data_IF_302954822603
#
_entry.id   IF_302954822603
#
_cell.length_a   1.000
_cell.length_b   1.000
_cell.length_c   1.000
_cell.angle_alpha   90.00
_cell.angle_beta   90.00
_cell.angle_gamma   90.00
#
_symmetry.space_group_name_H-M   'P 1'
#
loop_
_entity.id
_entity.type
_entity.pdbx_description
1 polymer ?
#
# COMPACT_ATOMS: atom_id res chain seq x y z
N UNK A 1 -15.72 -11.59 40.55
CA UNK A 1 -15.02 -11.84 39.48
C UNK A 1 -15.03 -11.19 38.54
N UNK A 2 -13.82 -10.50 38.24
CA UNK A 2 -13.35 -9.35 36.95
C UNK A 2 -12.75 -10.06 36.03
N UNK A 3 -13.53 -9.83 34.52
CA UNK A 3 -13.09 -10.22 33.37
C UNK A 3 -11.79 -9.15 32.83
N UNK A 4 -11.01 -9.89 32.77
CA UNK A 4 -10.34 -8.84 32.15
C UNK A 4 -10.57 -8.86 30.74
N UNK A 5 -10.45 -7.39 30.53
CA UNK A 5 -10.71 -7.13 28.63
C UNK A 5 -9.34 -7.61 27.88
N UNK A 6 -9.25 -8.63 27.27
CA UNK A 6 -8.31 -8.73 26.20
C UNK A 6 -8.35 -7.61 25.76
N UNK A 7 -6.99 -6.98 25.69
CA UNK A 7 -6.32 -5.71 24.67
C UNK A 7 -6.33 -6.23 23.15
N UNK A 8 -7.07 -5.42 22.29
CA UNK A 8 -7.03 -5.76 21.23
C UNK A 8 -5.63 -4.91 20.23
N UNK A 9 -4.96 -5.96 20.06
CA UNK A 9 -3.77 -5.17 18.99
C UNK A 9 -4.06 -5.29 17.64
N UNK A 10 -4.34 -3.79 17.70
CA UNK A 10 -4.69 -3.10 16.48
C UNK A 10 -3.41 -2.79 15.61
N UNK A 11 -3.84 -2.46 14.17
CA UNK A 11 -2.98 -1.31 13.16
C UNK A 11 -2.98 -1.64 12.15
N UNK A 12 -2.70 -0.46 11.03
CA UNK A 12 -2.59 0.26 11.09
C UNK A 12 -3.24 1.31 9.65
N UNK A 13 -3.77 1.95 9.28
CA UNK A 13 -3.62 2.44 7.91
C UNK A 13 -2.55 3.20 7.50
N UNK A 14 -1.43 3.16 6.83
CA UNK A 14 -0.58 3.68 5.94
C UNK A 14 -0.87 4.71 4.70
N UNK A 15 -0.82 5.49 4.48
CA UNK A 15 -0.36 6.24 3.28
C UNK A 15 -0.08 5.48 2.17
N UNK A 16 -0.40 5.24 1.52
CA UNK A 16 -0.48 4.24 0.20
C UNK A 16 0.52 4.49 -0.81
N UNK A 17 1.14 6.21 -0.37
CA UNK A 17 1.98 6.76 -1.84
C UNK A 17 3.42 6.73 -1.24
N UNK A 18 3.92 5.61 -0.01
CA UNK A 18 5.18 5.66 -0.25
C UNK A 18 5.78 3.62 -0.11
N UNK A 19 4.63 3.11 -0.25
CA UNK A 19 4.34 1.75 -0.16
C UNK A 19 4.50 1.29 -1.62
N UNK A 20 3.99 2.02 -2.73
CA UNK A 20 4.20 1.93 -4.07
C UNK A 20 5.00 1.88 -5.07
N UNK A 21 6.44 1.87 -4.41
CA UNK A 21 7.92 1.11 -5.02
C UNK A 21 7.53 -0.20 -5.53
N UNK A 22 6.51 -1.19 -4.85
CA UNK A 22 6.66 -2.42 -5.14
C UNK A 22 5.79 -2.76 -6.56
N UNK A 23 5.67 -1.47 -7.45
CA UNK A 23 4.49 -1.84 -8.61
C UNK A 23 3.34 -2.61 -8.27
N UNK A 24 2.63 -1.69 -7.23
CA UNK A 24 1.38 -2.42 -6.70
C UNK A 24 0.84 -1.43 -5.40
N UNK A 25 0.45 -0.12 -5.88
CA UNK A 25 -0.64 0.23 -4.74
C UNK A 25 -1.56 -0.25 -4.26
N UNK A 26 -2.15 -1.56 -4.40
CA UNK A 26 -2.61 -2.60 -3.55
C UNK A 26 -2.32 -3.16 -2.73
N UNK A 27 -0.88 -3.60 -3.02
CA UNK A 27 -0.51 -4.29 -1.58
C UNK A 27 -0.44 -3.31 -0.37
N UNK A 28 -0.01 -2.01 -0.54
CA UNK A 28 -0.27 -0.87 0.67
C UNK A 28 -1.88 -0.93 0.76
N UNK A 29 -2.68 -0.94 -0.08
CA UNK A 29 -3.88 -0.68 0.75
C UNK A 29 -4.62 -1.74 1.26
N UNK A 30 -4.22 -3.23 1.15
CA UNK A 30 -4.48 -4.42 1.65
C UNK A 30 -3.85 -4.66 3.01
N UNK A 31 -2.57 -4.12 2.66
CA UNK A 31 -1.86 -4.42 4.07
C UNK A 31 -2.48 -3.44 4.96
N UNK A 32 -2.69 -1.97 4.45
CA UNK A 32 -3.64 -0.79 5.55
C UNK A 32 -4.61 -1.74 6.02
N UNK A 33 -5.38 -2.30 5.39
CA UNK A 33 -6.64 -3.06 5.60
C UNK A 33 -6.84 -4.56 6.78
N UNK A 34 -5.54 -5.27 6.34
CA UNK A 34 -5.74 -5.97 7.14
C UNK A 34 -5.24 -6.39 8.35
N UNK A 35 -4.61 -5.69 9.10
CA UNK A 35 -3.82 -5.67 10.36
C UNK A 35 -5.13 -4.46 11.34
N UNK A 36 -5.91 -4.07 11.15
CA UNK A 36 -5.82 -3.43 11.89
C UNK A 36 -7.62 -2.78 12.61
N UNK A 37 -7.44 -3.04 13.97
CA UNK A 37 -8.14 -2.24 14.61
C UNK A 37 -7.69 -1.09 15.48
N UNK A 38 -8.24 -0.25 15.77
CA UNK A 38 -7.48 1.18 16.46
C UNK A 38 -6.89 0.65 17.56
N UNK A 39 -5.64 1.34 17.92
CA UNK A 39 -4.92 0.78 18.93
C UNK A 39 -5.22 2.20 19.91
N UNK A 40 -5.16 1.45 20.88
CA UNK A 40 -4.87 2.86 21.83
C UNK A 40 -4.09 3.83 22.30
N UNK A 41 -3.98 5.23 22.41
CA UNK A 41 -3.41 5.98 21.88
C UNK A 41 -1.92 5.94 22.68
N UNK A 42 -1.48 5.21 23.64
CA UNK A 42 -1.16 5.02 24.81
C UNK A 42 0.21 3.68 24.25
N UNK A 43 -0.31 2.98 23.37
CA UNK A 43 0.60 1.56 23.27
C UNK A 43 1.88 1.81 22.32
N UNK A 44 3.03 1.40 22.67
CA UNK A 44 3.95 0.76 21.78
C UNK A 44 4.00 -0.35 21.18
N UNK A 45 4.18 -0.34 19.87
CA UNK A 45 4.12 -1.43 18.79
C UNK A 45 5.24 -1.31 17.90
N UNK A 46 5.78 -2.45 17.42
CA UNK A 46 6.46 -2.70 16.03
C UNK A 46 5.97 -3.82 15.23
N UNK A 47 6.03 -3.36 14.02
CA UNK A 47 5.71 -4.76 12.84
C UNK A 47 6.71 -4.81 12.47
N UNK A 48 6.99 -5.61 11.48
CA UNK A 48 8.20 -6.06 10.80
C UNK A 48 7.55 -7.18 9.45
N UNK A 49 7.55 -7.04 8.57
CA UNK A 49 6.62 -7.88 7.44
C UNK A 49 7.37 -7.98 6.08
N UNK A 50 7.33 -8.96 5.53
CA UNK A 50 8.33 -9.49 4.18
C UNK A 50 6.69 -10.42 3.83
N UNK A 51 7.41 -10.28 2.05
CA UNK A 51 6.10 -10.96 1.54
C UNK A 51 6.42 -11.30 -0.19
N UNK A 52 5.47 -11.24 -0.90
CA UNK A 52 5.92 -11.88 -2.44
C UNK A 52 4.29 -11.28 -3.08
N UNK A 53 4.93 -10.26 -3.72
CA UNK A 53 3.54 -9.94 -4.44
C UNK A 53 3.64 -9.81 -5.79
N UNK A 54 2.81 -10.52 -7.04
CA UNK A 54 2.80 -10.54 -8.39
C UNK A 54 1.57 -9.78 -9.06
N UNK A 55 1.83 -9.08 -9.58
CA UNK A 55 1.10 -8.23 -10.83
C UNK A 55 1.09 -8.59 -12.68
N UNK A 56 0.06 -8.44 -13.35
CA UNK A 56 0.50 -8.66 -14.77
C UNK A 56 -0.68 -7.44 -15.42
N UNK A 57 -0.19 -7.19 -16.47
CA UNK A 57 -1.21 -6.28 -17.27
C UNK A 57 -0.38 -5.38 -18.24
N UNK A 58 -1.29 -4.72 -19.35
CA UNK A 58 -1.07 -4.20 -20.36
C UNK A 58 -0.71 -2.51 -19.74
N UNK A 59 -0.94 -2.09 -18.69
CA UNK A 59 -0.87 -0.90 -18.19
C UNK A 59 -0.75 0.86 -18.98
N UNK A 60 -1.77 0.47 -19.70
CA UNK A 60 -2.26 1.43 -20.64
C UNK A 60 -1.17 1.01 -22.03
N UNK A 61 -0.24 -0.08 -22.47
CA UNK A 61 0.11 -0.68 -23.25
C UNK A 61 -0.27 -1.17 -24.06
N UNK A 62 0.35 -1.80 -25.67
CA UNK A 62 -0.71 -3.02 -26.52
C UNK A 62 0.10 -4.54 -26.06
N UNK A 63 1.62 -3.99 -25.36
CA UNK A 63 1.96 -5.59 -24.66
C UNK A 63 1.53 -5.54 -22.90
N UNK A 64 1.67 -6.57 -22.95
CA UNK A 64 1.77 -7.34 -20.96
C UNK A 64 3.08 -7.20 -20.63
N UNK A 65 3.10 -6.46 -19.42
CA UNK A 65 4.47 -6.14 -18.00
C UNK A 65 3.49 -7.00 -17.33
N UNK A 66 4.86 -8.26 -16.84
CA UNK A 66 4.73 -8.38 -15.42
C UNK A 66 5.58 -7.64 -14.14
N UNK A 67 5.26 -7.79 -13.25
CA UNK A 67 6.36 -7.71 -12.30
C UNK A 67 6.08 -8.31 -10.43
N UNK A 68 7.16 -8.53 -10.60
CA UNK A 68 6.87 -9.25 -8.72
C UNK A 68 8.22 -8.44 -8.09
N UNK A 69 7.23 -8.40 -7.15
CA UNK A 69 8.10 -8.14 -6.03
C UNK A 69 8.42 -9.15 -4.52
N UNK A 70 9.42 -8.43 -3.61
CA UNK A 70 9.46 -8.97 -2.41
C UNK A 70 10.02 -7.86 -1.30
N UNK A 71 8.91 -7.11 -0.92
CA UNK A 71 9.07 -6.31 -0.27
C UNK A 71 9.75 -6.54 1.31
N UNK A 72 10.54 -6.05 2.10
CA UNK A 72 10.61 -5.43 3.79
C UNK A 72 10.28 -4.45 4.20
N UNK A 73 9.57 -4.59 5.10
CA UNK A 73 8.53 -3.06 5.71
C UNK A 73 9.09 -3.48 6.74
N UNK A 74 8.99 -2.19 7.80
CA UNK A 74 9.13 -1.98 9.24
C UNK A 74 7.92 -0.94 9.69
N UNK A 75 7.22 -1.14 10.66
CA UNK A 75 6.66 -0.23 11.41
C UNK A 75 6.68 -0.08 12.60
N UNK A 76 6.60 1.84 12.79
CA UNK A 76 6.77 1.89 14.51
C UNK A 76 5.20 2.33 14.37
N UNK A 77 4.31 2.05 16.02
CA UNK A 77 3.53 3.20 16.73
C UNK A 77 4.33 3.33 18.02
N UNK A 78 4.37 5.11 18.05
CA UNK A 78 4.59 5.44 19.47
C UNK A 78 3.70 6.37 19.67
N UNK A 79 2.71 5.75 20.17
CA UNK A 79 1.31 6.35 20.90
C UNK A 79 0.51 7.04 19.66
N UNK A 80 0.56 8.39 19.74
CA UNK A 80 -0.18 8.63 17.69
C UNK A 80 0.74 9.59 16.92
N UNK A 81 2.04 8.84 17.04
CA UNK A 81 2.95 8.72 15.98
C UNK A 81 3.19 7.45 15.20
N UNK A 82 2.72 7.46 14.03
CA UNK A 82 3.50 6.08 13.38
C UNK A 82 4.65 6.68 12.19
N UNK A 83 5.49 5.78 12.43
CA UNK A 83 6.37 5.84 11.44
C UNK A 83 6.41 4.48 10.49
N UNK A 84 7.24 4.26 9.20
CA UNK A 84 7.22 3.20 8.41
C UNK A 84 8.27 3.81 7.47
N UNK A 85 8.88 2.57 6.95
CA UNK A 85 9.80 2.06 6.00
C UNK A 85 9.40 0.65 4.98
N UNK A 86 10.24 0.81 3.79
CA UNK A 86 9.51 0.06 2.91
C UNK A 86 10.76 0.05 2.19
N UNK A 87 11.56 -1.22 1.81
CA UNK A 87 12.58 -1.31 0.39
C UNK A 87 12.01 -2.94 -0.26
N UNK A 88 11.33 -2.72 -1.43
CA UNK A 88 11.16 -3.89 -2.24
C UNK A 88 12.20 -4.34 -3.10
N UNK A 89 12.41 -5.52 -3.47
CA UNK A 89 13.07 -6.28 -4.73
C UNK A 89 12.42 -6.41 -5.60
N UNK A 90 12.46 -6.37 -6.83
CA UNK A 90 11.29 -6.20 -7.78
C UNK A 90 12.35 -6.60 -9.16
N UNK A 91 11.08 -7.57 -9.63
CA UNK A 91 12.14 -8.21 -11.30
C UNK A 91 10.28 -8.11 -12.00
N UNK A 92 10.83 -7.38 -13.15
CA UNK A 92 9.88 -6.96 -14.15
C UNK A 92 10.14 -7.41 -15.64
N UNK A 93 9.19 -7.75 -16.37
CA UNK A 93 9.37 -8.73 -17.48
C UNK A 93 8.46 -8.02 -18.29
N UNK A 94 8.91 -6.87 -19.41
CA UNK A 94 7.89 -6.89 -20.26
C UNK A 94 8.39 -5.10 -20.53
N UNK A 95 7.61 -4.48 -21.09
CA UNK A 95 8.08 -2.83 -21.75
C UNK A 95 7.87 -1.62 -20.77
N UNK A 96 6.95 -2.20 -19.72
CA UNK A 96 6.52 -1.48 -18.86
C UNK A 96 7.58 -0.56 -18.11
N UNK A 97 7.60 0.11 -16.94
CA UNK A 97 8.26 0.73 -16.35
C UNK A 97 7.60 1.12 -14.67
N UNK A 98 8.06 1.32 -13.88
CA UNK A 98 7.91 1.81 -12.57
C UNK A 98 8.16 3.20 -12.17
N UNK A 99 7.16 3.79 -12.57
CA UNK A 99 6.86 5.35 -12.53
C UNK A 99 6.13 5.91 -10.99
N UNK A 100 6.92 6.68 -10.18
CA UNK A 100 5.85 7.36 -9.04
C UNK A 100 5.44 5.78 -8.15
N UNK A 101 6.00 4.45 -8.40
CA UNK A 101 5.48 3.75 -7.65
C UNK A 101 4.13 2.91 -8.19
N UNK A 102 3.51 3.46 -9.24
CA UNK A 102 3.14 2.37 -10.27
C UNK A 102 3.30 1.86 -11.22
N UNK A 103 2.82 0.65 -12.19
CA UNK A 103 3.77 0.43 -13.48
C UNK A 103 3.33 1.21 -14.59
N UNK A 104 3.88 2.09 -15.69
CA UNK A 104 3.24 2.28 -16.74
C UNK A 104 3.49 1.18 -18.06
N UNK A 105 2.69 1.33 -18.47
CA UNK A 105 3.23 0.20 -19.85
C UNK A 105 3.88 1.55 -20.91
N UNK A 106 4.79 0.39 -22.16
CA UNK A 106 5.34 1.19 -22.56
C UNK A 106 4.89 0.28 -24.26
N UNK A 107 4.77 0.99 -25.41
CA UNK A 107 4.38 0.83 -26.30
C UNK A 107 5.62 0.87 -27.48
N UNK A 108 7.10 0.20 -26.97
CA UNK A 108 8.11 0.35 -27.73
C UNK A 108 8.41 -0.96 -27.81
N UNK A 109 8.48 -1.56 -28.55
CA UNK A 109 9.31 -2.94 -28.68
C UNK A 109 10.39 -3.48 -28.34
N UNK A 110 11.09 -1.98 -28.35
CA UNK A 110 12.60 -2.25 -28.16
C UNK A 110 13.17 -2.58 -26.78
N UNK A 111 11.81 -2.00 -25.78
CA UNK A 111 11.89 -1.92 -24.38
C UNK A 111 11.34 -3.23 -23.67
N UNK A 112 11.60 -4.32 -24.02
CA UNK A 112 10.97 -5.21 -23.86
C UNK A 112 12.10 -6.29 -23.12
N UNK A 113 12.23 -6.07 -22.09
CA UNK A 113 13.47 -6.65 -21.04
C UNK A 113 13.06 -7.02 -19.89
N UNK A 114 13.78 -7.85 -19.85
CA UNK A 114 13.90 -8.42 -18.28
C UNK A 114 14.82 -7.82 -17.32
N UNK A 115 14.11 -7.55 -16.18
CA UNK A 115 15.41 -6.18 -15.42
C UNK A 115 14.48 -6.85 -13.62
N UNK A 116 15.72 -6.80 -13.08
CA UNK A 116 15.87 -6.58 -11.47
C UNK A 116 16.46 -6.17 -10.90
N UNK A 117 16.60 -6.06 -9.78
CA UNK A 117 17.21 -5.28 -8.43
C UNK A 117 16.60 -4.48 -7.21
N UNK A 118 17.30 -3.59 -6.72
CA UNK A 118 16.26 -2.70 -5.62
C UNK A 118 15.80 -1.82 -6.27
N UNK A 119 14.27 -2.20 -5.43
CA UNK A 119 13.45 -0.32 -5.89
C UNK A 119 13.70 0.84 -5.21
N UNK A 120 12.79 2.07 -4.65
CA UNK A 120 12.97 2.86 -4.06
C UNK A 120 12.95 2.57 -2.21
N UNK A 121 13.44 3.24 -1.91
CA UNK A 121 13.16 3.38 -0.36
C UNK A 121 12.14 4.09 -0.40
N UNK A 122 11.38 3.73 0.79
CA UNK A 122 10.07 4.62 1.31
C UNK A 122 9.71 4.70 2.65
N UNK A 123 9.44 6.03 2.69
CA UNK A 123 9.95 6.74 4.46
C UNK A 123 8.01 7.09 4.71
N UNK A 124 7.70 7.06 5.26
CA UNK A 124 6.30 7.25 5.84
C UNK A 124 6.51 7.87 7.29
N UNK A 125 5.39 8.83 8.23
CA UNK A 125 5.21 9.23 8.97
C UNK A 125 3.67 9.91 9.39
N UNK A 126 3.01 8.90 9.96
CA UNK A 126 1.44 9.64 9.90
C UNK A 126 1.26 9.99 11.90
N UNK A 127 0.54 10.81 11.73
CA UNK A 127 -0.12 11.16 13.22
C UNK A 127 -1.78 11.17 13.31
N UNK A 128 -1.99 10.69 14.57
CA UNK A 128 -3.26 10.67 14.74
C UNK A 128 -3.68 11.87 15.48
N UNK A 129 -5.03 12.46 14.81
CA UNK A 129 -5.51 13.67 15.21
C UNK A 129 -6.22 13.52 16.34
N UNK A 130 -7.44 12.48 16.10
CA UNK A 130 -8.81 12.16 16.79
C UNK A 130 -8.43 10.55 17.40
N UNK A 131 -9.22 10.74 18.32
CA UNK A 131 -9.78 8.84 18.46
C UNK A 131 -11.01 8.71 18.86
N UNK A 132 -11.31 7.67 18.33
CA UNK A 132 -12.60 7.45 18.14
C UNK A 132 -13.46 7.34 19.32
N UNK A 133 -14.79 7.86 18.75
CA UNK A 133 -15.49 8.08 20.12
C UNK A 133 -17.17 8.23 19.31
N UNK A 134 -17.82 7.46 19.77
CA UNK A 134 -19.39 8.00 19.15
C UNK A 134 -19.06 8.09 17.59
N UNK A 135 -19.81 9.20 17.17
CA UNK A 135 -19.67 8.68 15.60
C UNK A 135 -18.33 9.80 14.80
N UNK A 136 -17.58 10.22 16.31
CA UNK A 136 -16.22 10.92 15.50
C UNK A 136 -15.41 9.64 14.72
N UNK A 137 -14.85 9.15 13.70
CA UNK A 137 -14.11 8.69 13.58
C UNK A 137 -12.33 8.94 13.71
N UNK A 138 -11.51 7.49 13.73
CA UNK A 138 -10.14 8.16 13.87
C UNK A 138 -9.66 9.03 12.11
N UNK A 139 -9.14 10.28 12.42
CA UNK A 139 -8.02 10.95 11.63
C UNK A 139 -7.12 10.98 11.45
N UNK A 140 -6.11 10.89 10.48
CA UNK A 140 -4.63 10.72 10.77
C UNK A 140 -3.91 11.43 9.50
N UNK A 141 -3.10 12.71 9.95
CA UNK A 141 -2.46 13.72 9.10
C UNK A 141 -1.26 12.29 8.51
N UNK A 142 -0.52 12.20 7.31
CA UNK A 142 0.13 11.32 6.86
C UNK A 142 1.09 12.05 5.93
N UNK A 143 2.42 11.44 5.95
CA UNK A 143 3.16 12.53 5.30
C UNK A 143 4.36 11.28 4.75
N UNK A 144 5.26 11.09 3.38
CA UNK A 144 5.56 10.19 2.61
C UNK A 144 7.12 10.58 1.89
N UNK A 145 7.55 9.72 1.72
CA UNK A 145 8.98 10.15 0.75
C UNK A 145 9.30 9.04 0.25
N UNK A 146 9.80 8.69 -0.93
CA UNK A 146 10.19 8.00 -1.74
C UNK A 146 11.72 8.28 -2.36
N UNK A 147 12.63 8.23 -1.66
CA UNK A 147 14.27 8.36 -1.69
C UNK A 147 14.65 7.33 -3.08
N UNK A 148 15.49 7.96 -4.00
CA UNK A 148 15.93 7.34 -5.29
C UNK A 148 17.05 6.49 -5.08
N UNK A 149 16.61 5.56 -4.17
CA UNK A 149 17.96 4.49 -3.77
C UNK A 149 17.77 3.18 -4.73
N UNK A 150 16.52 3.15 -6.17
CA UNK A 150 16.48 2.24 -6.66
C UNK A 150 17.60 2.37 -8.07
N UNK A 151 18.17 1.06 -8.25
CA UNK A 151 18.75 0.71 -9.19
C UNK A 151 18.63 1.44 -10.48
N UNK A 152 19.04 2.34 -11.46
CA UNK A 152 18.26 2.82 -12.61
C UNK A 152 17.53 2.67 -13.71
N UNK A 153 17.60 1.07 -13.45
CA UNK A 153 17.01 0.31 -14.63
C UNK A 153 15.27 0.07 -13.75
N UNK A 154 15.28 0.29 -12.71
CA UNK A 154 13.63 -0.10 -11.95
C UNK A 154 13.29 1.35 -11.76
N UNK A 155 13.94 2.35 -10.97
CA UNK A 155 13.57 3.58 -10.71
C UNK A 155 13.37 4.70 -11.34
N UNK A 156 12.87 5.92 -11.25
CA UNK A 156 13.06 7.02 -11.55
C UNK A 156 14.20 7.96 -11.93
N UNK A 157 14.81 7.76 -10.40
CA UNK A 157 16.22 8.11 -9.90
C UNK A 157 15.59 9.50 -9.49
N UNK A 158 14.14 9.24 -9.26
CA UNK A 158 13.92 11.19 -8.64
C UNK A 158 12.89 10.81 -7.21
N UNK A 159 12.91 12.01 -6.57
CA UNK A 159 12.45 11.52 -5.34
C UNK A 159 11.19 11.93 -5.60
N UNK A 160 9.88 11.11 -4.68
CA UNK A 160 8.23 11.52 -5.08
C UNK A 160 8.12 12.09 -3.29
N UNK A 161 7.62 13.08 -2.83
CA UNK A 161 6.36 13.34 -1.75
C UNK A 161 5.15 13.44 -2.33
N UNK A 162 5.00 12.53 -0.95
CA UNK A 162 3.25 12.70 -0.41
C UNK A 162 2.57 13.14 0.42
N UNK A 163 0.97 13.96 0.87
CA UNK A 163 0.72 13.78 1.90
C UNK A 163 -0.74 13.49 1.57
N UNK A 164 -1.60 12.77 3.23
CA UNK A 164 -2.67 12.17 3.02
C UNK A 164 -3.67 12.85 4.53
N UNK A 165 -4.58 12.42 4.36
CA UNK A 165 -5.69 12.27 5.72
C UNK A 165 -5.90 10.88 5.52
N UNK A 166 -6.36 10.28 6.45
CA UNK A 166 -6.66 9.09 6.78
C UNK A 166 -7.82 9.22 7.84
N UNK A 167 -8.70 7.98 7.26
CA UNK A 167 -10.20 7.95 8.01
C UNK A 167 -9.91 6.45 8.74
N UNK A 168 -10.45 6.01 9.93
CA UNK A 168 -10.83 4.62 10.53
C UNK A 168 -12.28 4.80 11.22
N UNK A 169 -13.46 4.11 11.20
CA UNK A 169 -14.66 4.26 11.63
C UNK A 169 -14.85 2.81 11.86
N UNK A 170 -14.86 1.99 13.22
CA UNK A 170 -15.69 0.79 13.78
C UNK A 170 -17.61 0.75 13.24
N UNK A 171 -17.94 0.10 12.52
CA UNK A 171 -18.90 -0.15 12.29
C UNK A 171 -19.87 -1.61 13.30
N UNK A 172 -20.21 -1.39 14.28
CA UNK A 172 -20.81 -2.63 15.06
C UNK A 172 -19.30 -3.40 15.79
N UNK A 173 -19.58 -4.39 16.02
CA UNK A 173 -18.31 -5.31 16.82
C UNK A 173 -17.20 -5.65 16.21
N UNK A 174 -17.70 -5.78 14.60
CA UNK A 174 -16.61 -6.51 13.95
C UNK A 174 -16.33 -6.15 12.78
N UNK A 175 -16.68 -5.01 12.36
CA UNK A 175 -16.21 -4.33 10.95
C UNK A 175 -15.89 -2.84 10.99
N UNK A 176 -14.77 -2.74 10.37
CA UNK A 176 -14.15 -1.46 10.21
C UNK A 176 -14.35 -0.97 8.60
N UNK A 177 -14.95 0.83 8.72
CA UNK A 177 -14.47 1.29 7.52
C UNK A 177 -13.26 1.54 7.31
N UNK A 178 -12.47 2.18 6.67
CA UNK A 178 -11.60 3.03 6.52
C UNK A 178 -11.53 3.32 5.10
N UNK A 179 -10.63 4.28 4.83
CA UNK A 179 -10.18 5.03 3.67
C UNK A 179 -9.47 6.60 3.33
N UNK A 180 -8.54 6.61 2.69
CA UNK A 180 -7.67 7.88 2.64
C UNK A 180 -7.92 8.44 1.25
N UNK A 181 -7.26 9.70 1.61
CA UNK A 181 -7.10 10.74 -0.13
C UNK A 181 -6.19 11.32 0.65
N UNK A 182 -4.99 11.22 -0.68
CA UNK A 182 -4.14 11.91 -0.58
C UNK A 182 -3.61 13.12 -1.99
N UNK A 183 -2.14 13.51 -1.68
CA UNK A 183 -2.04 14.16 -3.12
C UNK A 183 -0.28 13.41 -3.04
N UNK A 184 0.39 13.31 -4.22
CA UNK A 184 1.63 13.03 -4.71
C UNK A 184 2.51 13.84 -5.42
N UNK A 185 3.63 14.27 -4.92
CA UNK A 185 4.25 15.38 -5.89
C UNK A 185 5.26 14.14 -6.35
N UNK A 186 5.44 13.79 -7.71
CA UNK A 186 6.21 12.91 -8.56
C UNK A 186 7.51 13.46 -9.50
N UNK A 187 8.49 13.21 -8.97
CA UNK A 187 10.11 13.44 -9.26
C UNK A 187 9.91 13.14 -10.80
N UNK A 188 9.96 14.56 -11.38
CA UNK A 188 10.48 13.95 -13.42
C UNK A 188 11.43 13.57 -13.75
N UNK A 189 12.12 12.26 -13.86
CA UNK A 189 13.71 12.56 -14.96
C UNK A 189 13.82 13.45 -15.82
N UNK A 190 14.57 13.82 -16.61
CA UNK A 190 15.38 14.79 -17.74
C UNK A 190 14.62 14.64 -18.65
N UNK A 191 14.15 13.10 -19.07
CA UNK A 191 13.22 12.51 -20.79
C UNK A 191 12.21 12.79 -20.55
N UNK A 192 11.45 12.68 -19.46
CA UNK A 192 10.00 12.87 -19.50
C UNK A 192 9.34 13.67 -18.10
N UNK A 193 8.27 14.15 -18.37
CA UNK A 193 7.40 14.72 -17.49
C UNK A 193 6.45 13.99 -16.64
N UNK A 194 6.21 14.02 -15.43
CA UNK A 194 5.38 12.86 -14.27
C UNK A 194 4.41 14.29 -14.02
N UNK A 195 3.12 13.81 -13.75
CA UNK A 195 2.00 14.17 -13.28
C UNK A 195 1.54 13.63 -11.70
N UNK A 196 1.72 14.98 -10.90
CA UNK A 196 1.55 14.85 -9.84
C UNK A 196 -0.07 14.88 -9.67
N UNK A 197 -0.81 14.10 -8.38
CA UNK A 197 -1.96 14.03 -8.42
C UNK A 197 -2.38 14.11 -7.42
N UNK A 198 -4.06 13.02 -7.41
CA UNK A 198 -4.54 12.68 -5.87
C UNK A 198 -4.60 11.32 -6.06
N UNK A 199 -4.49 9.97 -4.98
CA UNK A 199 -4.46 9.49 -4.42
C UNK A 199 -6.03 8.99 -3.81
N UNK A 200 -6.89 7.96 -4.28
CA UNK A 200 -7.82 7.43 -2.82
C UNK A 200 -7.66 5.99 -2.65
N UNK A 201 -8.28 5.64 -1.57
CA UNK A 201 -8.45 4.37 -1.35
C UNK A 201 -9.27 3.94 0.00
N UNK A 202 -10.11 2.83 -0.26
CA UNK A 202 -10.83 2.85 1.17
C UNK A 202 -11.75 1.55 0.95
N UNK A 203 -12.05 1.04 2.03
CA UNK A 203 -12.58 -0.29 1.79
C UNK A 203 -13.11 -0.45 3.52
N UNK A 204 -13.67 -2.03 3.65
CA UNK A 204 -13.99 -2.69 5.00
C UNK A 204 -13.40 -3.96 5.38
N UNK A 205 -13.37 -3.96 6.46
CA UNK A 205 -12.32 -5.01 7.09
C UNK A 205 -13.24 -5.72 8.19
N UNK A 206 -13.68 -6.79 8.07
CA UNK A 206 -14.63 -7.57 9.10
C UNK A 206 -13.95 -8.59 9.52
N UNK A 207 -13.84 -9.22 11.01
CA UNK A 207 -13.44 -9.73 12.25
C UNK A 207 -14.39 -10.50 12.23
N UNK A 208 -14.30 -12.04 12.34
CA UNK A 208 -15.88 -12.58 12.54
C UNK A 208 -15.58 -13.29 13.46
N UNK A 209 -13.96 -13.45 14.03
CA UNK A 209 -13.34 -13.71 15.38
C UNK A 209 -11.81 -13.03 15.54
N UNK A 210 -11.07 -13.94 16.63
CA UNK A 210 -9.48 -13.27 16.90
C UNK A 210 -8.95 -13.57 15.53
N UNK A 211 -8.84 -14.80 15.01
CA UNK A 211 -8.07 -15.55 13.92
C UNK A 211 -8.16 -14.93 12.85
N UNK A 212 -9.54 -14.62 12.29
CA UNK A 212 -9.38 -14.19 11.17
C UNK A 212 -10.05 -12.48 10.86
N UNK A 213 -9.49 -12.18 9.70
CA UNK A 213 -10.03 -10.94 8.98
C UNK A 213 -10.12 -11.15 7.43
N UNK A 214 -11.43 -10.79 7.00
CA UNK A 214 -11.75 -10.33 5.75
C UNK A 214 -12.24 -9.01 5.54
N UNK A 215 -11.49 -8.14 3.87
CA UNK A 215 -11.59 -7.52 3.80
C UNK A 215 -11.91 -7.48 2.05
N UNK A 216 -12.21 -6.14 1.68
CA UNK A 216 -11.70 -5.89 0.18
C UNK A 216 -11.48 -4.32 0.13
N UNK A 217 -10.65 -3.57 -0.45
CA UNK A 217 -10.54 -2.82 -0.68
C UNK A 217 -10.51 -2.09 -2.32
N UNK A 218 -10.70 -0.56 -2.58
CA UNK A 218 -10.60 -0.41 -3.68
C UNK A 218 -9.39 1.23 -3.76
N UNK A 219 -8.95 1.15 -4.88
CA UNK A 219 -8.07 2.16 -5.02
C UNK A 219 -8.01 2.64 -6.35
N UNK A 220 -7.88 3.47 -6.46
CA UNK A 220 -7.32 4.65 -7.44
C UNK A 220 -6.46 6.09 -7.14
N UNK A 221 -5.89 6.51 -8.64
CA UNK A 221 -4.71 6.99 -8.29
C UNK A 221 -4.53 7.58 -9.74
N UNK A 222 -4.68 9.26 -9.89
CA UNK A 222 -4.65 10.22 -11.24
C UNK A 222 -3.44 9.91 -12.08
N UNK A 223 -3.55 9.87 -12.98
CA UNK A 223 -2.89 9.55 -14.44
C UNK A 223 -1.50 10.23 -13.83
N UNK A 224 -0.18 9.34 -14.42
CA UNK A 224 0.84 10.12 -13.84
C UNK A 224 1.55 10.63 -14.84
N UNK A 225 1.21 10.44 -16.25
CA UNK A 225 1.68 11.16 -17.59
C UNK A 225 0.60 11.75 -18.42
N UNK A 226 0.82 12.41 -19.22
CA UNK A 226 -0.17 12.97 -20.28
C UNK A 226 -0.58 11.56 -21.02
N UNK A 227 -1.97 11.71 -21.47
CA UNK A 227 -2.14 10.91 -22.26
C UNK A 227 -2.69 8.97 -21.65
N UNK A 228 -2.10 9.34 -20.09
CA UNK A 228 -2.56 7.59 -19.55
C UNK A 228 -3.88 8.04 -18.71
N UNK A 229 -4.27 6.89 -18.80
CA UNK A 229 -5.46 7.20 -17.69
C UNK A 229 -4.96 6.82 -16.19
N UNK A 230 -5.98 7.16 -15.41
CA UNK A 230 -5.57 7.20 -14.29
C UNK A 230 -5.85 5.78 -13.67
N UNK A 231 -5.03 4.91 -13.06
CA UNK A 231 -5.31 3.60 -12.14
C UNK A 231 -6.59 3.25 -10.69
N UNK A 232 -7.11 2.18 -10.93
CA UNK A 232 -8.52 1.87 -10.19
C UNK A 232 -7.81 0.37 -10.35
N UNK A 233 -8.38 0.31 -9.37
CA UNK A 233 -8.29 -1.52 -8.80
C UNK A 233 -9.14 -1.93 -7.25
N UNK A 234 -9.51 -2.75 -7.47
CA UNK A 234 -10.74 -3.64 -5.86
C UNK A 234 -9.44 -4.26 -5.74
N UNK A 235 -9.30 -4.98 -4.55
CA UNK A 235 -8.70 -5.78 -3.53
C UNK A 235 -9.23 -6.43 -2.79
N UNK A 236 -10.09 -7.53 -2.61
CA UNK A 236 -10.25 -8.67 -1.96
C UNK A 236 -9.25 -9.33 -0.82
N UNK A 237 -9.03 -9.26 0.53
CA UNK A 237 -7.95 -10.12 0.88
C UNK A 237 -8.35 -10.96 2.38
N UNK A 238 -7.42 -11.94 2.70
CA UNK A 238 -7.52 -12.19 4.00
C UNK A 238 -6.81 -12.28 5.15
N UNK A 239 -6.65 -12.23 6.16
CA UNK A 239 -5.53 -12.37 7.08
C UNK A 239 -6.03 -13.48 8.07
N UNK A 240 -5.22 -13.77 8.24
CA UNK A 240 -4.97 -15.17 9.40
C UNK A 240 -3.78 -14.69 10.51
N UNK A 241 -4.31 -14.57 11.64
CA UNK A 241 -3.31 -14.23 12.70
C UNK A 241 -2.88 -16.00 13.04
N UNK A 242 -1.76 -16.33 12.98
CA UNK A 242 -1.14 -17.62 12.96
C UNK A 242 -1.06 -17.87 14.63
N UNK A 243 -0.70 -17.06 15.16
CA UNK A 243 -0.20 -16.50 16.55
C UNK A 243 -0.57 -15.07 16.80
N UNK A 244 -0.18 -15.00 18.72
CA UNK A 244 -0.07 -13.68 19.17
C UNK A 244 0.90 -12.60 18.28
N UNK A 245 2.16 -13.58 17.54
CA UNK A 245 3.00 -12.14 17.09
C UNK A 245 3.33 -12.79 15.63
N UNK A 246 2.45 -13.76 14.94
CA UNK A 246 2.56 -13.97 13.45
C UNK A 246 1.06 -13.95 13.05
N UNK A 247 1.46 -13.28 11.54
CA UNK A 247 0.13 -13.00 10.54
C UNK A 247 0.56 -13.34 9.41
N UNK A 248 -0.61 -14.06 8.76
CA UNK A 248 -0.68 -13.79 7.55
C UNK A 248 -1.58 -13.33 6.37
N UNK A 249 -1.08 -13.13 5.45
CA UNK A 249 -1.91 -12.10 4.80
C UNK A 249 -2.21 -12.62 3.10
N UNK A 250 -2.91 -12.93 2.91
CA UNK A 250 -3.29 -13.19 1.52
C UNK A 250 -4.17 -12.32 0.23
N UNK A 251 -3.94 -12.14 -0.73
CA UNK A 251 -4.56 -11.37 -1.51
C UNK A 251 -4.62 -11.51 -3.08
N UNK A 252 -5.58 -10.99 -3.64
CA UNK A 252 -5.98 -11.06 -4.97
C UNK A 252 -6.07 -9.39 -5.75
N UNK A 253 -5.87 -8.67 -6.62
CA UNK A 253 -6.46 -7.60 -7.34
C UNK A 253 -6.66 -7.65 -8.53
N UNK A 254 -8.15 -6.91 -8.95
CA UNK A 254 -8.48 -6.82 -10.50
C UNK A 254 -8.02 -5.27 -10.57
N UNK A 255 -7.89 -5.03 -11.74
CA UNK A 255 -8.00 -3.62 -12.67
C UNK A 255 -9.23 -3.20 -12.99
N UNK A 256 -9.52 -1.90 -12.60
CA UNK A 256 -11.17 -1.74 -13.61
C UNK A 256 -10.95 -1.14 -14.28
N UNK A 257 -9.60 -0.50 -15.11
CA UNK A 257 -9.75 -0.51 -16.75
C UNK A 257 -8.18 -0.19 -17.40
N UNK A 258 -7.95 -0.31 -18.29
CA UNK A 258 -6.40 -0.79 -19.00
C UNK A 258 -5.48 -0.08 -18.59
N UNK A 259 -4.98 0.75 -17.49
CA UNK A 259 -4.16 1.70 -17.03
C UNK A 259 -3.84 0.87 -15.60
N UNK A 260 -4.81 -0.01 -15.20
CA UNK A 260 -4.51 -0.61 -14.47
C UNK A 260 -4.36 -2.19 -14.49
N UNK A 261 -2.99 -2.94 -13.30
CA UNK A 261 -2.53 -4.50 -13.39
C UNK A 261 -4.59 -4.80 -14.03
N UNK A 262 -4.07 -6.05 -15.24
CA UNK A 262 -5.29 -7.23 -15.14
C UNK A 262 -5.66 -7.37 -14.31
N UNK A 263 -4.53 -8.09 -13.43
CA UNK A 263 -4.52 -9.47 -12.42
C UNK A 263 -3.77 -9.28 -11.30
N UNK A 264 -3.56 -9.15 -10.12
CA UNK A 264 -2.26 -9.35 -8.79
C UNK A 264 -2.71 -10.27 -8.18
N UNK A 265 -1.64 -10.68 -7.63
CA UNK A 265 -1.80 -11.22 -6.54
C UNK A 265 -0.50 -11.41 -5.11
N UNK A 266 -0.98 -11.73 -3.83
CA UNK A 266 0.46 -11.60 -2.95
C UNK A 266 0.13 -12.15 -1.84
N UNK A 267 1.23 -12.32 -0.74
CA UNK A 267 1.07 -12.92 0.05
C UNK A 267 1.48 -11.73 1.46
N UNK A 268 1.66 -12.11 2.22
CA UNK A 268 2.17 -10.92 3.33
C UNK A 268 2.72 -11.94 4.66
N UNK A 269 3.71 -12.28 5.10
CA UNK A 269 4.05 -12.72 6.68
C UNK A 269 4.22 -11.46 7.27
N UNK A 270 3.74 -11.05 8.68
CA UNK A 270 3.98 -10.03 9.40
C UNK A 270 3.76 -10.79 10.81
N UNK A 271 5.11 -10.33 11.50
CA UNK A 271 5.88 -10.28 12.85
C UNK A 271 5.72 -8.78 13.59
N UNK A 272 4.74 -9.41 14.78
CA UNK A 272 4.00 -8.16 15.41
C UNK A 272 5.12 -8.37 16.95
N UNK A 273 5.05 -7.28 17.50
CA UNK A 273 6.02 -7.08 19.12
C UNK A 273 5.63 -5.63 19.41
#
# INVERSE_FOLDING_TARGET
MRWFGLAALGLAACSSNALAASGNDQSAAVQAAGNDAPVQADSSSFEFSTGFDYSVGKYGAAVDTSVKSAPIEAKAQLGRLRLQAALPYVWIKGPGQIVGGVVVGSNDPSAIASRDGLGDLSLGAAYRLTNESGALPIIELGGTTKLPTADRTIGTGKADYGVNVAMFKSVGPSATLFGSVGYSWLGSPSAYRLNSGVTAYGGINIRPDAAISLGASASYREPVADGLQGQAAVSPYVTYRVSRQLGLTGYTSVGLNSASPRVGAGVRLTLFQ
#
